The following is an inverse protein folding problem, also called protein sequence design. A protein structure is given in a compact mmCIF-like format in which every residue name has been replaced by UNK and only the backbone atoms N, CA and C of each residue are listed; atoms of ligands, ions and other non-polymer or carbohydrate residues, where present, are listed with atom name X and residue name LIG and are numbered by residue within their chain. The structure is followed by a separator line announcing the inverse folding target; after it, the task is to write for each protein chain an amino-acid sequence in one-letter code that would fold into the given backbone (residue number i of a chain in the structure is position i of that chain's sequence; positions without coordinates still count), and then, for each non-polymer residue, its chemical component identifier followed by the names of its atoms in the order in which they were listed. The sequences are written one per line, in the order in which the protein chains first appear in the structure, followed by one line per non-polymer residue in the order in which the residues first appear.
data_IF_939818143002
#
_entry.id   IF_939818143002
#
_cell.length_a   1.000
_cell.length_b   1.000
_cell.length_c   1.000
_cell.angle_alpha   90.00
_cell.angle_beta   90.00
_cell.angle_gamma   90.00
#
_symmetry.space_group_name_H-M   'P 1'
#
loop_
_entity.id
_entity.type
_entity.pdbx_description
1 polymer ?
#
# COMPACT_ATOMS: atom_id res chain seq x y z
N UNK A 1 1.60 6.24 -32.32
CA UNK A 1 0.38 6.42 -31.31
C UNK A 1 -0.09 4.81 -31.77
N UNK A 2 -0.26 3.85 -30.64
CA UNK A 2 -0.77 2.94 -30.56
C UNK A 2 -0.60 1.47 -29.75
N UNK A 3 0.99 2.08 -29.01
CA UNK A 3 1.68 0.81 -28.53
C UNK A 3 0.95 0.34 -27.01
N UNK A 4 -0.44 0.82 -26.29
CA UNK A 4 -0.76 0.41 -25.35
C UNK A 4 -2.01 0.40 -24.99
N UNK A 5 -2.80 0.16 -26.30
CA UNK A 5 -3.76 -0.38 -26.36
C UNK A 5 -3.98 -2.11 -25.71
N UNK A 6 -2.71 -2.54 -26.14
CA UNK A 6 -2.62 -3.98 -25.79
C UNK A 6 -2.47 -4.47 -24.02
N UNK A 7 -2.33 -3.16 -23.51
CA UNK A 7 -1.95 -3.63 -22.14
C UNK A 7 -3.03 -3.45 -21.47
N UNK A 8 -4.08 -2.75 -21.94
CA UNK A 8 -5.67 -2.80 -21.07
C UNK A 8 -6.14 -4.34 -21.49
N UNK A 9 -6.07 -5.32 -20.45
CA UNK A 9 -6.82 -6.21 -20.27
C UNK A 9 -6.43 -7.54 -20.88
N UNK A 10 -4.83 -7.98 -20.71
CA UNK A 10 -4.47 -9.20 -19.92
C UNK A 10 -4.64 -9.82 -18.63
N UNK A 11 -5.29 -10.35 -18.06
CA UNK A 11 -5.42 -10.68 -16.93
C UNK A 11 -3.86 -11.73 -17.08
N UNK A 12 -3.29 -11.30 -15.62
CA UNK A 12 -1.75 -11.54 -15.43
C UNK A 12 -2.25 -13.23 -15.45
N UNK A 13 -1.31 -14.01 -16.58
CA UNK A 13 -1.42 -15.55 -16.61
C UNK A 13 -0.51 -16.15 -15.26
N UNK A 14 -0.92 -16.95 -14.98
CA UNK A 14 -0.43 -17.42 -13.76
C UNK A 14 0.94 -17.63 -13.97
N UNK A 15 1.74 -17.19 -13.04
CA UNK A 15 3.56 -17.17 -13.14
C UNK A 15 3.80 -15.92 -13.97
N UNK A 16 3.18 -14.85 -14.66
CA UNK A 16 3.83 -13.79 -15.90
C UNK A 16 3.81 -12.62 -14.23
N UNK A 17 5.27 -12.26 -13.92
CA UNK A 17 5.00 -11.41 -13.27
C UNK A 17 4.62 -9.96 -14.22
N UNK A 18 4.45 -8.64 -13.45
CA UNK A 18 3.98 -7.24 -14.08
C UNK A 18 4.87 -6.77 -14.64
N UNK A 19 5.06 -5.68 -15.48
CA UNK A 19 5.78 -5.27 -16.32
C UNK A 19 6.28 -3.98 -15.45
N UNK A 20 5.32 -3.70 -14.48
CA UNK A 20 4.97 -3.20 -13.86
C UNK A 20 5.57 -3.27 -12.08
N UNK A 21 5.63 -2.52 -11.22
CA UNK A 21 6.03 -2.81 -9.45
C UNK A 21 4.67 -2.90 -9.35
N UNK A 22 3.58 -2.96 -10.00
CA UNK A 22 2.08 -3.39 -9.53
C UNK A 22 1.69 -3.68 -10.66
N UNK A 23 -0.11 -4.02 -9.96
CA UNK A 23 -1.08 -4.44 -11.19
C UNK A 23 -1.82 -2.68 -11.96
N UNK A 24 -1.96 -3.01 -13.65
CA UNK A 24 -2.36 -2.00 -14.27
C UNK A 24 -3.77 -2.29 -13.83
N UNK A 25 -4.76 -1.28 -13.93
CA UNK A 25 -6.11 -0.94 -13.34
C UNK A 25 -6.68 -0.06 -14.24
N UNK A 26 -7.77 -0.32 -14.12
CA UNK A 26 -8.64 0.84 -15.15
C UNK A 26 -9.10 2.61 -14.20
N UNK A 27 -8.75 3.38 -15.06
CA UNK A 27 -8.84 4.69 -14.12
C UNK A 27 -10.05 5.51 -15.10
N UNK A 28 -10.53 5.75 -14.09
CA UNK A 28 -12.25 6.93 -14.11
C UNK A 28 -12.13 8.10 -13.58
N UNK A 29 -11.92 9.72 -14.70
CA UNK A 29 -12.08 10.75 -14.38
C UNK A 29 -13.06 11.02 -15.22
N UNK A 30 -13.81 11.99 -13.66
CA UNK A 30 -14.55 12.81 -13.16
C UNK A 30 -14.32 14.47 -13.34
N UNK A 31 -15.29 15.12 -12.96
CA UNK A 31 -15.34 16.83 -13.24
C UNK A 31 -14.59 17.09 -11.41
N UNK A 32 -15.04 16.13 -10.16
CA UNK A 32 -14.32 15.69 -9.13
C UNK A 32 -13.24 15.15 -8.69
N UNK A 33 -12.72 14.79 -9.75
CA UNK A 33 -11.30 13.90 -9.37
C UNK A 33 -11.12 12.57 -10.45
N UNK A 34 -10.30 11.62 -9.93
CA UNK A 34 -10.34 10.76 -10.70
C UNK A 34 -10.42 9.46 -9.97
N UNK A 35 -11.18 8.49 -9.86
CA UNK A 35 -11.65 6.94 -9.11
C UNK A 35 -10.74 5.99 -9.96
N UNK A 36 -10.16 5.10 -8.60
CA UNK A 36 -8.70 3.82 -9.18
C UNK A 36 -9.51 2.85 -8.43
N UNK A 37 -9.77 2.37 -8.39
CA UNK A 37 -10.60 1.33 -7.99
C UNK A 37 -9.26 -0.20 -7.93
N UNK A 38 -8.45 0.10 -6.78
CA UNK A 38 -7.37 -0.81 -6.09
C UNK A 38 -8.31 -2.30 -5.61
N UNK A 39 -7.71 -3.18 -6.00
CA UNK A 39 -7.64 -4.68 -6.16
C UNK A 39 -7.94 -4.83 -4.14
N UNK A 40 -8.22 -5.97 -3.70
CA UNK A 40 -8.41 -6.23 -2.44
C UNK A 40 -7.34 -6.58 -2.12
N UNK A 41 -6.54 -8.18 -2.76
CA UNK A 41 -5.37 -8.68 -2.81
C UNK A 41 -4.66 -7.59 -2.44
N UNK A 42 -4.17 -6.37 -3.67
CA UNK A 42 -3.06 -5.14 -3.00
C UNK A 42 -3.10 -4.40 -1.94
N UNK A 43 -4.25 -4.80 -1.01
CA UNK A 43 -4.10 -3.99 0.17
C UNK A 43 -3.64 -4.34 1.22
N UNK A 44 -3.61 -5.44 1.29
CA UNK A 44 -3.35 -6.63 2.60
C UNK A 44 -1.82 -5.94 2.74
N UNK A 45 -1.82 -5.48 4.24
CA UNK A 45 -0.51 -4.78 4.59
C UNK A 45 -0.05 -3.24 4.05
N UNK A 46 -1.22 -2.89 2.94
CA UNK A 46 -1.29 -1.58 2.92
C UNK A 46 -1.42 -0.41 3.82
N UNK A 47 -2.25 -1.03 4.90
CA UNK A 47 -2.90 -0.07 6.18
C UNK A 47 -4.07 0.87 6.19
N UNK A 48 -4.72 0.38 5.22
CA UNK A 48 -6.07 0.60 4.52
C UNK A 48 -7.16 -0.59 5.42
N UNK A 49 -7.83 0.38 6.37
CA UNK A 49 -8.68 -0.57 7.19
C UNK A 49 -10.39 -0.33 6.35
N UNK A 50 -11.10 -1.28 6.18
CA UNK A 50 -12.55 -0.98 5.74
C UNK A 50 -13.61 0.29 6.73
N UNK A 51 -13.96 0.81 5.82
CA UNK A 51 -14.29 1.94 5.43
C UNK A 51 -13.49 3.41 4.98
N UNK A 52 -13.37 4.87 6.39
CA UNK A 52 -12.96 5.66 5.66
C UNK A 52 -11.62 5.64 5.99
N UNK A 53 -10.00 6.00 5.12
CA UNK A 53 -9.05 6.26 5.36
C UNK A 53 -8.78 7.54 5.20
N UNK A 54 -7.56 8.14 5.26
CA UNK A 54 -7.01 9.44 5.26
C UNK A 54 -5.37 9.11 4.33
N UNK A 55 -5.12 9.48 3.26
CA UNK A 55 -4.28 8.99 2.31
C UNK A 55 -3.59 10.84 1.50
N UNK A 56 -2.16 10.63 1.68
CA UNK A 56 -1.25 11.81 1.36
C UNK A 56 -1.19 11.58 -1.09
N UNK A 57 -1.96 12.22 -1.47
CA UNK A 57 -1.88 12.17 -2.33
C UNK A 57 -0.72 13.54 -3.32
N UNK A 58 0.44 13.26 -4.17
CA UNK A 58 1.46 14.43 -4.60
C UNK A 58 1.38 13.93 -5.96
N UNK A 59 2.10 14.62 -7.09
CA UNK A 59 2.41 14.59 -8.45
C UNK A 59 3.85 14.59 -8.65
N UNK A 60 4.89 14.10 -9.36
CA UNK A 60 5.97 13.71 -10.06
C UNK A 60 5.92 14.69 -11.44
N UNK A 61 6.85 15.00 -12.02
CA UNK A 61 6.83 15.78 -12.82
C UNK A 61 6.83 14.67 -14.45
N UNK A 62 7.60 13.32 -13.80
CA UNK A 62 7.04 12.07 -14.70
C UNK A 62 5.33 11.77 -15.43
N UNK A 63 4.47 12.85 -14.92
CA UNK A 63 3.46 12.27 -14.83
C UNK A 63 2.62 11.15 -13.75
N UNK A 64 4.08 10.83 -12.93
CA UNK A 64 3.66 9.45 -11.93
C UNK A 64 2.42 10.51 -10.86
N UNK A 65 1.23 9.60 -10.01
CA UNK A 65 0.69 10.21 -9.39
C UNK A 65 0.66 9.23 -7.72
N UNK A 66 1.19 9.34 -7.06
CA UNK A 66 1.80 8.37 -5.71
C UNK A 66 0.85 8.84 -4.83
N UNK A 67 0.20 7.51 -4.19
CA UNK A 67 -0.16 7.69 -2.57
C UNK A 67 0.36 6.69 -1.43
N UNK A 68 0.02 7.76 -0.56
CA UNK A 68 0.26 6.79 0.88
C UNK A 68 -0.71 7.09 1.71
N UNK A 69 -0.66 6.28 2.65
CA UNK A 69 -1.16 6.02 3.55
C UNK A 69 -1.27 7.54 5.01
N UNK A 70 -1.91 8.15 5.27
CA UNK A 70 -1.55 9.25 6.31
C UNK A 70 -1.33 8.71 7.81
N UNK A 71 -0.92 7.62 8.13
CA UNK A 71 -1.36 6.88 9.17
C UNK A 71 0.06 7.01 9.60
N UNK A 72 0.92 7.86 10.39
CA UNK A 72 2.07 7.96 10.73
C UNK A 72 2.17 7.34 11.68
N UNK A 73 3.58 6.21 11.92
CA UNK A 73 4.09 5.74 12.97
C UNK A 73 4.45 6.95 13.48
N UNK A 74 4.24 6.88 15.13
CA UNK A 74 4.85 7.68 15.87
C UNK A 74 7.18 8.11 15.89
N UNK A 75 7.28 6.84 15.53
CA UNK A 75 8.94 6.48 15.52
C UNK A 75 9.53 6.91 14.52
N UNK A 76 9.58 6.27 13.20
CA UNK A 76 10.00 6.51 12.05
C UNK A 76 9.08 8.23 11.35
N UNK A 77 8.26 8.29 11.62
CA UNK A 77 7.09 9.28 11.05
C UNK A 77 6.74 8.96 9.81
N UNK A 78 6.97 8.02 9.07
CA UNK A 78 6.57 7.07 7.77
C UNK A 78 5.05 6.79 7.76
N UNK A 79 4.48 7.03 6.67
CA UNK A 79 3.48 6.27 6.90
C UNK A 79 3.36 5.20 6.43
N UNK A 80 2.39 4.67 7.34
CA UNK A 80 3.05 2.83 7.38
C UNK A 80 1.42 2.62 8.30
N UNK A 81 1.17 0.94 7.93
CA UNK A 81 0.47 0.17 8.79
C UNK A 81 0.65 0.20 10.15
N UNK A 82 -0.01 0.48 10.83
CA UNK A 82 0.16 0.62 12.46
C UNK A 82 -0.19 -0.60 13.17
N UNK A 83 0.30 -1.34 14.32
CA UNK A 83 -0.07 -2.54 15.25
C UNK A 83 0.15 -1.86 16.58
N UNK A 84 -0.97 -1.76 17.12
CA UNK A 84 -0.55 -2.17 18.95
C UNK A 84 -0.05 -2.96 18.80
N UNK A 85 1.36 -1.80 20.00
CA UNK A 85 1.70 -2.66 21.34
C UNK A 85 1.45 -2.52 22.48
N UNK A 86 1.27 -3.60 23.52
CA UNK A 86 1.06 -3.41 24.71
C UNK A 86 2.17 -2.90 25.64
N UNK A 87 2.52 -1.90 25.74
CA UNK A 87 3.87 -1.48 26.93
C UNK A 87 3.39 -1.98 28.29
N UNK A 88 1.94 -2.36 28.66
CA UNK A 88 1.74 -2.62 30.26
C UNK A 88 1.17 -1.21 30.80
N UNK A 89 1.64 -0.31 30.74
CA UNK A 89 0.91 0.99 31.15
C UNK A 89 0.10 2.09 29.94
N UNK A 90 0.72 1.42 29.04
CA UNK A 90 -0.09 2.08 27.76
C UNK A 90 0.19 1.05 26.56
N UNK A 91 -0.57 2.00 25.53
CA UNK A 91 -1.04 1.10 23.98
C UNK A 91 -0.21 2.17 23.17
N UNK A 92 0.87 1.92 22.48
CA UNK A 92 1.13 2.29 20.88
C UNK A 92 1.09 1.72 19.81
N UNK A 93 0.26 2.78 18.87
CA UNK A 93 0.49 2.16 17.36
C UNK A 93 1.82 2.55 16.77
N UNK A 94 2.79 1.19 15.89
CA UNK A 94 3.97 1.46 15.47
C UNK A 94 3.68 0.97 14.30
N UNK A 95 4.48 0.75 13.18
CA UNK A 95 4.86 0.41 11.84
C UNK A 95 5.62 -1.51 12.26
N UNK A 96 5.58 -2.28 11.70
CA UNK A 96 5.87 -3.82 11.43
C UNK A 96 7.35 -3.48 11.93
N UNK A 97 8.14 -2.69 11.17
CA UNK A 97 9.91 -2.64 11.58
C UNK A 97 10.06 -2.13 12.86
N UNK A 98 9.81 -1.34 13.33
CA UNK A 98 9.59 -0.70 14.91
C UNK A 98 8.87 -2.14 15.90
N UNK A 99 7.70 -2.44 15.66
CA UNK A 99 7.24 -3.41 15.96
C UNK A 99 8.47 -4.84 16.21
N UNK A 100 9.12 -4.97 15.45
CA UNK A 100 10.46 -6.04 15.43
C UNK A 100 11.71 -5.66 16.20
N UNK A 101 12.12 -4.59 16.06
CA UNK A 101 12.88 -3.63 16.39
C UNK A 101 12.79 -3.70 18.11
N UNK A 102 11.52 -3.52 18.84
CA UNK A 102 11.16 -3.78 20.04
C UNK A 102 10.39 -5.05 20.75
N UNK A 103 9.91 -5.83 20.04
CA UNK A 103 9.48 -7.03 20.56
C UNK A 103 10.55 -8.34 20.00
N UNK A 104 11.57 -8.04 19.16
CA UNK A 104 11.91 -9.26 18.08
C UNK A 104 11.44 -10.04 17.50
N UNK A 105 9.78 -9.95 17.10
CA UNK A 105 9.25 -10.59 16.46
C UNK A 105 8.33 -9.84 15.78
N UNK A 106 8.01 -9.78 14.80
CA UNK A 106 6.63 -9.44 13.59
C UNK A 106 5.38 -9.24 14.11
N UNK A 107 4.74 -8.29 14.35
CA UNK A 107 3.15 -8.10 15.14
C UNK A 107 2.04 -9.43 13.98
N UNK A 108 1.16 -9.89 14.87
CA UNK A 108 0.56 -10.96 13.99
C UNK A 108 -0.06 -10.46 12.65
N UNK A 109 -0.37 -11.15 11.92
CA UNK A 109 -0.81 -10.50 10.31
C UNK A 109 0.04 -9.20 9.44
N UNK A 110 1.32 -9.33 9.96
CA UNK A 110 1.95 -8.70 9.42
C UNK A 110 2.59 -9.65 8.41
N UNK A 111 2.59 -9.84 6.79
CA UNK A 111 3.04 -10.34 6.20
C UNK A 111 4.70 -9.92 6.03
N UNK A 112 5.76 -10.49 6.11
CA UNK A 112 7.04 -10.00 5.35
C UNK A 112 7.00 -10.76 4.34
N UNK A 113 6.77 -9.73 3.12
CA UNK A 113 7.00 -9.71 1.53
C UNK A 113 8.93 -9.83 1.64
N UNK A 114 9.32 -11.10 2.24
CA UNK A 114 10.58 -11.56 1.35
C UNK A 114 10.30 -12.19 0.68
N UNK A 115 9.71 -11.80 -0.11
CA UNK A 115 9.77 -13.15 -2.02
C UNK A 115 11.34 -12.90 -2.24
N UNK A 116 11.98 -13.91 -1.63
CA UNK A 116 13.10 -14.32 -2.11
C UNK A 116 13.00 -14.18 -3.34
N UNK A 117 14.76 -13.47 -3.73
CA UNK A 117 15.27 -14.00 -5.08
C UNK A 117 15.15 -12.56 -5.89
#
# INVERSE_FOLDING_TARGET
MGRYKDLQGMPLQANEGSPFMGRVVDVERSEGGVFVRIPFDMLDNAGISIGTNKVEVWREMNGTVSLRIATICPLCRSGARLYELDMGFSKINICAEHYFELVGKYPEGATSEETTL
#
